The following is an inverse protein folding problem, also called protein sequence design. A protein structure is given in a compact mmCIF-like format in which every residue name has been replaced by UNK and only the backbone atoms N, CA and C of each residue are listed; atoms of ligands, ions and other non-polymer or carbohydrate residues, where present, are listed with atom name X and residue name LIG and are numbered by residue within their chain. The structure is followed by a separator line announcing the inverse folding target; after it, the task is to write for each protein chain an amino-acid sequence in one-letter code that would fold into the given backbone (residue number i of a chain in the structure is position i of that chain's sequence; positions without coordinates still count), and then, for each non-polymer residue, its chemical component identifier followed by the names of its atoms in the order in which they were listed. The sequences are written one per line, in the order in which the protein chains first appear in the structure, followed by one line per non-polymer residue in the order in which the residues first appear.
data_IF_364466924774
#
_entry.id   IF_364466924774
#
_cell.length_a   1.000
_cell.length_b   1.000
_cell.length_c   1.000
_cell.angle_alpha   90.00
_cell.angle_beta   90.00
_cell.angle_gamma   90.00
#
_symmetry.space_group_name_H-M   'P 1'
#
loop_
_entity.id
_entity.type
_entity.pdbx_description
1 polymer ?
#
# COMPACT_ATOMS: atom_id res chain seq x y z
N UNK A 1 3.57 -6.49 -68.91
CA UNK A 1 3.62 -8.01 -68.44
C UNK A 1 3.64 -7.82 -66.83
N UNK A 2 2.57 -7.65 -65.95
CA UNK A 2 2.25 -8.92 -65.65
C UNK A 2 3.39 -9.36 -63.91
N UNK A 3 2.30 -9.04 -62.71
CA UNK A 3 1.91 -9.26 -61.69
C UNK A 3 1.97 -10.99 -61.62
N UNK A 4 2.60 -11.48 -60.45
CA UNK A 4 1.48 -11.92 -59.37
C UNK A 4 1.77 -12.14 -57.95
N UNK A 5 0.60 -12.11 -56.89
CA UNK A 5 1.00 -12.18 -55.68
C UNK A 5 2.08 -13.09 -55.50
N UNK A 6 2.16 -12.59 -53.82
CA UNK A 6 2.42 -13.05 -52.92
C UNK A 6 2.55 -12.79 -51.65
N UNK A 7 1.05 -12.02 -50.86
CA UNK A 7 0.92 -11.64 -49.24
C UNK A 7 1.90 -12.54 -48.18
N UNK A 8 2.93 -11.85 -48.02
CA UNK A 8 3.93 -12.52 -46.44
C UNK A 8 3.45 -11.82 -45.27
N UNK A 9 2.33 -12.56 -44.87
CA UNK A 9 1.83 -11.87 -43.58
C UNK A 9 3.34 -11.76 -42.72
N UNK A 10 3.74 -10.66 -41.84
CA UNK A 10 4.93 -10.72 -40.98
C UNK A 10 4.46 -11.70 -39.34
N UNK A 11 5.94 -12.44 -39.23
CA UNK A 11 5.93 -13.41 -38.72
C UNK A 11 5.29 -12.98 -36.95
N UNK A 12 4.10 -13.76 -36.38
CA UNK A 12 3.68 -13.40 -35.36
C UNK A 12 4.26 -13.33 -34.28
N UNK A 13 4.51 -12.29 -33.71
CA UNK A 13 5.55 -11.93 -32.84
C UNK A 13 5.61 -13.33 -31.48
N UNK A 14 6.91 -13.84 -31.02
CA UNK A 14 6.79 -14.69 -30.39
C UNK A 14 6.32 -14.24 -28.42
N UNK A 15 5.14 -13.72 -27.94
CA UNK A 15 4.73 -13.43 -26.88
C UNK A 15 6.19 -14.55 -25.63
N UNK A 16 6.03 -13.96 -24.64
CA UNK A 16 6.50 -14.71 -23.67
C UNK A 16 5.17 -15.50 -23.57
N UNK A 17 5.69 -16.99 -23.17
CA UNK A 17 4.61 -18.02 -23.48
C UNK A 17 3.77 -17.16 -22.14
N UNK A 18 2.62 -16.95 -22.43
CA UNK A 18 1.66 -16.57 -21.37
C UNK A 18 1.57 -17.96 -20.55
N UNK A 19 2.07 -17.88 -19.10
CA UNK A 19 1.74 -18.74 -18.36
C UNK A 19 0.31 -19.21 -18.03
N UNK A 20 -0.62 -19.70 -18.48
CA UNK A 20 -1.69 -19.87 -18.78
C UNK A 20 -2.14 -20.69 -17.80
N UNK A 21 -2.62 -20.19 -17.04
CA UNK A 21 -3.26 -21.28 -15.45
C UNK A 21 -4.59 -20.99 -15.48
N UNK A 22 -5.16 -22.20 -14.59
CA UNK A 22 -6.41 -23.01 -14.62
C UNK A 22 -6.94 -21.79 -13.86
N UNK A 23 -8.22 -21.77 -13.85
CA UNK A 23 -8.90 -20.96 -12.33
C UNK A 23 -8.46 -21.46 -11.08
N UNK A 24 -7.77 -22.49 -10.60
CA UNK A 24 -7.39 -23.24 -9.36
C UNK A 24 -6.07 -23.48 -9.19
N UNK A 25 -5.52 -22.95 -10.75
CA UNK A 25 -3.71 -22.56 -10.55
C UNK A 25 -3.34 -21.40 -9.53
N UNK A 26 -4.22 -20.27 -10.44
CA UNK A 26 -4.66 -18.89 -10.28
C UNK A 26 -5.07 -18.86 -8.37
N UNK A 27 -6.16 -19.58 -8.16
CA UNK A 27 -6.73 -19.80 -6.74
C UNK A 27 -5.31 -20.22 -5.78
N UNK A 28 -4.77 -20.69 -5.95
CA UNK A 28 -3.98 -21.37 -4.71
C UNK A 28 -2.28 -20.48 -5.02
N UNK A 29 -2.10 -19.84 -6.26
CA UNK A 29 -1.03 -18.63 -6.27
C UNK A 29 -1.49 -17.54 -5.88
N UNK A 30 -2.85 -16.94 -6.12
CA UNK A 30 -2.92 -15.81 -5.71
C UNK A 30 -3.68 -15.31 -3.97
N UNK A 31 -3.86 -16.75 -3.55
CA UNK A 31 -5.15 -17.37 -2.34
C UNK A 31 -6.00 -16.61 -2.17
N UNK A 32 -6.59 -15.97 -3.58
CA UNK A 32 -8.28 -15.89 -3.66
C UNK A 32 -8.98 -16.91 -4.01
N UNK A 33 -9.89 -17.01 -3.61
CA UNK A 33 -10.61 -18.29 -3.60
C UNK A 33 -11.49 -18.16 -5.25
N UNK A 34 -11.69 -19.31 -5.68
CA UNK A 34 -12.19 -19.63 -7.31
C UNK A 34 -13.92 -18.82 -7.65
N UNK A 35 -14.46 -18.66 -6.12
CA UNK A 35 -15.66 -17.85 -6.24
C UNK A 35 -15.27 -16.75 -6.17
N UNK A 36 -14.41 -16.01 -5.60
CA UNK A 36 -13.88 -14.53 -5.58
C UNK A 36 -13.81 -14.41 -6.98
N UNK A 37 -12.69 -14.90 -7.30
CA UNK A 37 -11.94 -14.65 -9.17
C UNK A 37 -13.27 -14.46 -9.81
N UNK A 38 -14.24 -15.43 -9.41
CA UNK A 38 -15.27 -15.04 -10.80
C UNK A 38 -16.21 -14.06 -10.22
N UNK A 39 -16.31 -14.39 -9.16
CA UNK A 39 -17.10 -12.80 -8.72
C UNK A 39 -16.70 -11.31 -9.35
N UNK A 40 -15.17 -11.25 -9.48
CA UNK A 40 -14.28 -9.41 -9.67
C UNK A 40 -14.54 -9.90 -11.47
N UNK A 41 -14.60 -11.08 -12.19
CA UNK A 41 -14.46 -11.08 -13.36
C UNK A 41 -15.86 -10.69 -13.92
N UNK A 42 -16.92 -11.16 -13.16
CA UNK A 42 -18.23 -11.01 -13.14
C UNK A 42 -18.47 -9.04 -12.79
N UNK A 43 -17.95 -8.80 -11.89
CA UNK A 43 -17.77 -7.55 -11.46
C UNK A 43 -16.71 -6.14 -12.31
N UNK A 44 -16.69 -6.42 -13.14
CA UNK A 44 -15.53 -5.78 -14.53
C UNK A 44 -14.45 -6.15 -13.76
N UNK A 45 -13.67 -6.11 -12.44
CA UNK A 45 -12.55 -6.01 -11.96
C UNK A 45 -11.19 -6.52 -12.76
N UNK A 46 -11.56 -7.75 -13.39
CA UNK A 46 -10.46 -8.46 -14.03
C UNK A 46 -10.54 -8.82 -15.10
N UNK A 47 -9.81 -8.67 -16.64
CA UNK A 47 -10.57 -8.96 -18.09
C UNK A 47 -10.76 -10.21 -17.57
N UNK A 48 -12.04 -10.80 -18.75
CA UNK A 48 -12.17 -12.48 -19.10
C UNK A 48 -11.07 -12.76 -19.26
N UNK A 49 -11.05 -14.47 -19.00
CA UNK A 49 -9.50 -15.17 -19.31
C UNK A 49 -9.78 -15.39 -20.65
N UNK A 50 -8.85 -15.95 -21.56
CA UNK A 50 -8.79 -16.06 -22.63
C UNK A 50 -9.22 -17.67 -22.72
N UNK A 51 -10.15 -17.82 -23.28
CA UNK A 51 -11.29 -19.38 -23.84
C UNK A 51 -10.13 -20.41 -24.65
N UNK A 52 -9.83 -21.59 -24.29
CA UNK A 52 -9.40 -22.51 -24.94
C UNK A 52 -10.52 -23.82 -24.95
N UNK A 53 -11.52 -23.83 -25.94
CA UNK A 53 -12.69 -25.02 -25.49
C UNK A 53 -13.86 -24.55 -24.33
N UNK A 54 -13.36 -25.27 -24.00
CA UNK A 54 -14.19 -24.77 -22.55
C UNK A 54 -13.52 -24.40 -21.08
N UNK A 55 -12.33 -24.32 -21.64
CA UNK A 55 -11.37 -23.98 -20.49
C UNK A 55 -11.08 -22.63 -20.58
N UNK A 56 -10.84 -21.92 -19.34
CA UNK A 56 -10.86 -20.18 -19.20
C UNK A 56 -9.28 -20.48 -18.42
N UNK A 57 -8.35 -19.59 -19.60
CA UNK A 57 -6.76 -19.65 -18.85
C UNK A 57 -6.53 -18.14 -18.63
N UNK A 58 -5.71 -18.39 -17.46
CA UNK A 58 -5.86 -16.44 -17.19
C UNK A 58 -4.07 -16.86 -17.39
N UNK A 59 -3.73 -15.56 -17.28
CA UNK A 59 -2.02 -15.33 -17.49
C UNK A 59 -1.54 -14.42 -16.20
N UNK A 60 0.06 -14.44 -16.41
CA UNK A 60 0.02 -13.29 -15.03
C UNK A 60 -0.26 -12.05 -14.99
N UNK A 61 -0.55 -11.31 -16.02
CA UNK A 61 -1.63 -10.07 -15.50
C UNK A 61 -3.02 -10.20 -14.94
N UNK A 62 -3.63 -11.46 -14.93
CA UNK A 62 -4.60 -11.92 -13.93
C UNK A 62 -4.20 -12.13 -12.38
N UNK A 63 -3.02 -12.81 -12.67
CA UNK A 63 -2.36 -13.19 -11.01
C UNK A 63 -1.81 -11.63 -10.50
N UNK A 64 -1.38 -10.91 -11.11
CA UNK A 64 -1.14 -9.13 -10.69
C UNK A 64 -1.76 -8.66 -10.26
N UNK A 65 -3.10 -8.55 -10.64
CA UNK A 65 -4.46 -8.10 -10.20
C UNK A 65 -4.86 -8.17 -9.06
N UNK A 66 -5.05 -9.56 -9.16
CA UNK A 66 -5.74 -10.53 -7.97
C UNK A 66 -5.50 -10.69 -6.86
N UNK A 67 -3.51 -10.39 -6.95
CA UNK A 67 -2.92 -10.22 -5.79
C UNK A 67 -2.89 -8.79 -4.98
N UNK A 68 -3.64 -7.70 -5.83
CA UNK A 68 -3.00 -6.47 -5.92
C UNK A 68 -5.04 -6.40 -5.21
N UNK A 69 -5.61 -6.82 -5.50
CA UNK A 69 -7.47 -6.79 -5.69
C UNK A 69 -7.50 -7.67 -3.64
N UNK A 70 -6.42 -8.56 -3.30
CA UNK A 70 -6.69 -8.97 -2.23
C UNK A 70 -5.76 -8.63 -1.00
N UNK A 71 -4.98 -7.77 -1.36
CA UNK A 71 -4.14 -6.83 -0.59
C UNK A 71 -4.70 -5.35 -0.43
N UNK A 72 -4.86 -4.61 -1.17
CA UNK A 72 -5.95 -3.57 -0.99
C UNK A 72 -7.42 -3.89 -0.06
N UNK A 73 -7.65 -5.00 -0.35
CA UNK A 73 -8.93 -6.00 0.70
C UNK A 73 -8.96 -6.04 2.19
N UNK A 74 -7.46 -6.75 2.37
CA UNK A 74 -6.61 -7.06 3.85
C UNK A 74 -6.60 -5.62 4.43
N UNK A 75 -5.74 -4.66 3.58
CA UNK A 75 -6.13 -3.32 4.17
C UNK A 75 -7.15 -2.55 4.62
N UNK A 76 -8.58 -2.94 4.45
CA UNK A 76 -9.68 -1.88 4.35
C UNK A 76 -10.53 -1.53 3.80
N UNK A 77 -9.63 -1.82 2.27
CA UNK A 77 -10.67 -0.95 1.09
C UNK A 77 -12.26 -1.84 0.67
N UNK A 78 -12.69 -0.88 0.43
CA UNK A 78 -14.14 -1.43 0.16
C UNK A 78 -13.79 -1.74 -1.25
N UNK A 79 -14.68 -2.68 -1.79
CA UNK A 79 -14.86 -3.25 -3.26
C UNK A 79 -15.12 -2.05 -3.97
N UNK A 80 -15.94 -0.96 -4.41
CA UNK A 80 -16.37 0.02 -4.89
C UNK A 80 -15.20 0.72 -4.92
N UNK A 81 -14.40 1.28 -4.10
CA UNK A 81 -13.51 1.92 -4.00
C UNK A 81 -12.47 1.50 -5.09
N UNK A 82 -12.25 0.19 -4.54
CA UNK A 82 -11.12 -0.62 -5.59
C UNK A 82 -11.07 -0.32 -7.16
N UNK A 83 -12.80 -0.71 -7.12
CA UNK A 83 -13.48 -0.53 -8.52
C UNK A 83 -13.31 0.94 -9.45
N UNK A 84 -13.66 1.80 -8.94
CA UNK A 84 -13.17 3.66 -9.11
C UNK A 84 -11.47 3.68 -9.48
N UNK A 85 -10.73 2.81 -8.54
CA UNK A 85 -9.60 3.06 -8.85
C UNK A 85 -8.98 2.61 -9.64
N UNK A 86 -9.32 1.36 -9.94
CA UNK A 86 -9.24 0.50 -11.43
C UNK A 86 -9.98 0.81 -12.37
N UNK A 87 -11.03 1.71 -12.15
CA UNK A 87 -11.19 2.01 -13.76
C UNK A 87 -10.86 3.09 -14.23
N UNK A 88 -10.31 4.47 -13.29
CA UNK A 88 -9.58 5.25 -12.98
C UNK A 88 -7.83 5.54 -14.05
N UNK A 89 -7.63 4.49 -13.89
CA UNK A 89 -6.42 4.32 -14.63
C UNK A 89 -6.12 3.51 -16.03
N UNK A 90 -4.79 4.07 -16.51
CA UNK A 90 -4.90 3.66 -17.66
C UNK A 90 -4.14 2.95 -18.41
N UNK A 91 -4.79 1.90 -19.66
CA UNK A 91 -4.55 0.84 -20.09
C UNK A 91 -2.84 0.58 -20.33
N UNK A 92 -2.01 -0.08 -19.61
CA UNK A 92 -0.71 -0.35 -19.42
C UNK A 92 -0.05 0.18 -18.20
N UNK A 93 -0.64 0.41 -17.36
CA UNK A 93 -0.06 0.92 -16.08
C UNK A 93 0.01 -0.09 -15.16
N UNK A 94 -0.95 -1.27 -15.39
CA UNK A 94 -0.75 -2.47 -15.05
C UNK A 94 0.08 -3.49 -14.37
N UNK A 95 0.73 -3.79 -15.21
CA UNK A 95 2.14 -4.07 -14.72
C UNK A 95 3.09 -3.40 -13.96
N UNK A 96 3.23 -2.10 -14.06
CA UNK A 96 3.51 -1.26 -12.98
C UNK A 96 2.85 -1.37 -11.29
N UNK A 97 1.84 -1.21 -11.61
CA UNK A 97 0.85 -1.85 -10.13
C UNK A 97 1.09 -3.21 -10.18
N UNK A 98 0.82 -4.28 -10.50
CA UNK A 98 1.17 -5.51 -9.78
C UNK A 98 2.65 -5.82 -8.99
N UNK A 99 3.82 -4.85 -10.16
CA UNK A 99 5.15 -5.13 -9.52
C UNK A 99 5.07 -4.46 -8.08
N UNK A 100 4.31 -3.57 -7.87
CA UNK A 100 4.17 -2.25 -7.52
C UNK A 100 3.40 -2.83 -5.74
N UNK A 101 2.63 -3.64 -5.98
CA UNK A 101 1.76 -4.61 -5.03
C UNK A 101 2.21 -5.67 -4.60
N UNK A 102 3.35 -6.46 -5.32
CA UNK A 102 4.34 -7.63 -4.98
C UNK A 102 5.55 -7.05 -3.90
N UNK A 103 5.73 -6.23 -4.67
CA UNK A 103 6.98 -4.76 -3.47
C UNK A 103 6.09 -5.18 -1.96
N UNK A 104 4.67 -4.56 -2.14
CA UNK A 104 3.93 -4.28 -1.04
C UNK A 104 3.69 -5.38 -0.01
N UNK A 105 3.70 -6.71 -0.81
CA UNK A 105 2.67 -7.76 -0.15
C UNK A 105 3.96 -8.35 1.02
N UNK A 106 4.96 -8.67 0.55
CA UNK A 106 5.77 -9.89 1.13
C UNK A 106 6.92 -9.66 2.07
N UNK A 107 7.49 -8.29 2.16
CA UNK A 107 8.09 -7.83 3.27
C UNK A 107 8.42 -6.18 4.06
N UNK A 108 7.93 -5.56 3.27
CA UNK A 108 7.93 -3.89 3.44
C UNK A 108 7.05 -3.04 4.13
N UNK A 109 6.30 -3.78 5.41
CA UNK A 109 5.94 -2.84 6.35
C UNK A 109 5.97 -3.22 8.16
N UNK A 110 6.96 -4.36 8.38
CA UNK A 110 6.95 -4.37 9.61
C UNK A 110 8.38 -3.62 10.09
N UNK A 111 8.26 -3.00 10.40
CA UNK A 111 9.09 -1.81 11.21
C UNK A 111 9.41 -2.62 12.50
N UNK A 112 7.85 -2.84 13.06
CA UNK A 112 7.97 -3.85 14.13
C UNK A 112 6.46 -5.33 13.67
N UNK A 113 6.96 -6.14 14.33
CA UNK A 113 5.79 -7.24 14.29
C UNK A 113 4.35 -6.64 15.51
N UNK A 114 3.74 -6.82 14.34
CA UNK A 114 2.29 -6.72 15.04
C UNK A 114 1.63 -7.63 15.94
N UNK A 115 1.45 -6.75 17.12
CA UNK A 115 0.88 -7.15 18.64
C UNK A 115 -0.86 -7.67 18.83
N UNK A 116 -1.41 -8.33 19.43
CA UNK A 116 -2.63 -8.68 19.56
C UNK A 116 -2.72 -8.51 21.01
N UNK A 117 -3.84 -7.50 21.02
CA UNK A 117 -4.22 -7.39 22.86
C UNK A 117 -5.92 -7.02 22.67
N UNK A 118 -6.46 -6.99 23.95
CA UNK A 118 -7.76 -7.34 24.09
C UNK A 118 -7.93 -5.96 24.65
N UNK A 119 -8.80 -4.95 24.03
CA UNK A 119 -8.94 -3.39 24.06
C UNK A 119 -9.30 -3.43 25.68
N UNK A 120 -9.80 -4.10 26.69
CA UNK A 120 -9.84 -4.49 28.10
C UNK A 120 -8.06 -4.00 28.39
N UNK A 121 -7.52 -4.53 28.16
CA UNK A 121 -6.46 -4.71 28.41
C UNK A 121 -5.81 -3.19 28.43
N UNK A 122 -5.56 -2.78 27.02
CA UNK A 122 -4.95 -1.22 26.57
C UNK A 122 -5.83 -0.50 27.58
N UNK A 123 -6.90 -0.55 27.74
CA UNK A 123 -7.96 0.77 28.73
C UNK A 123 -7.48 0.55 30.17
N UNK A 124 -7.24 -0.85 30.62
CA UNK A 124 -6.97 -0.74 31.67
C UNK A 124 -5.81 -0.33 32.38
N UNK A 125 -4.88 0.44 31.45
CA UNK A 125 -3.76 1.77 31.49
C UNK A 125 -4.46 3.10 32.20
N UNK A 126 -5.54 3.28 32.09
CA UNK A 126 -5.68 4.55 31.94
C UNK A 126 -6.95 4.18 33.61
N UNK A 127 -7.34 3.07 34.25
CA UNK A 127 -7.84 2.30 35.21
C UNK A 127 -9.23 2.64 34.45
N UNK A 128 -10.16 2.44 32.95
CA UNK A 128 -10.77 3.19 32.98
C UNK A 128 -11.43 1.50 31.76
N UNK A 129 -12.64 1.46 31.28
CA UNK A 129 -13.24 0.95 30.64
C UNK A 129 -13.01 1.51 28.69
N UNK A 130 -13.31 1.10 27.65
CA UNK A 130 -13.44 1.45 26.33
C UNK A 130 -14.43 2.30 26.29
N UNK A 131 -14.90 3.04 25.79
CA UNK A 131 -16.21 3.11 25.23
C UNK A 131 -16.84 3.19 24.01
N UNK A 132 -17.63 2.92 23.62
CA UNK A 132 -18.06 2.45 22.24
C UNK A 132 -17.22 3.61 21.23
N UNK A 133 -17.63 4.69 21.73
CA UNK A 133 -16.64 5.90 20.84
C UNK A 133 -15.34 5.26 20.52
N UNK A 134 -15.01 5.62 21.84
CA UNK A 134 -13.14 5.46 21.64
C UNK A 134 -12.86 4.06 20.89
N UNK A 135 -13.69 2.92 20.81
CA UNK A 135 -13.27 1.60 20.33
C UNK A 135 -13.35 1.92 18.90
N UNK A 136 -14.33 2.67 18.41
CA UNK A 136 -14.53 3.02 16.91
C UNK A 136 -13.18 4.05 16.15
N UNK A 137 -13.03 4.77 17.14
CA UNK A 137 -11.84 5.60 16.62
C UNK A 137 -10.62 5.02 16.93
N UNK A 138 -10.22 3.93 17.08
CA UNK A 138 -8.81 2.90 17.45
C UNK A 138 -8.97 2.51 16.09
N UNK A 139 -10.23 2.09 15.57
CA UNK A 139 -10.53 1.11 14.39
C UNK A 139 -10.46 1.86 13.41
N UNK A 140 -10.72 3.51 13.31
CA UNK A 140 -10.76 4.06 12.04
C UNK A 140 -9.10 4.78 11.40
N UNK A 141 -8.35 4.65 13.04
CA UNK A 141 -6.97 5.64 12.27
C UNK A 141 -6.18 4.73 12.08
N UNK A 142 -6.54 3.77 11.66
CA UNK A 142 -5.65 2.58 10.67
C UNK A 142 -3.78 2.01 11.01
N UNK A 143 -3.87 2.45 12.36
CA UNK A 143 -3.19 1.84 13.33
C UNK A 143 -2.86 0.52 14.27
N UNK A 144 -4.54 0.51 14.34
CA UNK A 144 -5.58 -0.80 14.99
C UNK A 144 -6.33 -1.58 13.63
N UNK A 145 -6.34 -3.00 13.69
CA UNK A 145 -6.79 -3.67 12.86
C UNK A 145 -7.86 -4.63 13.80
N UNK A 146 -9.01 -3.99 13.96
CA UNK A 146 -9.77 -5.02 14.25
C UNK A 146 -10.06 -6.93 14.01
N UNK A 147 -9.82 -7.66 14.84
CA UNK A 147 -9.56 -9.32 14.92
C UNK A 147 -11.40 -9.86 14.49
N UNK A 148 -11.73 -10.12 13.43
CA UNK A 148 -13.03 -10.50 13.79
C UNK A 148 -14.27 -9.32 14.15
N UNK A 149 -15.30 -9.99 14.75
CA UNK A 149 -15.87 -9.82 15.52
C UNK A 149 -15.73 -9.71 17.31
N UNK A 150 -14.06 -10.08 17.64
CA UNK A 150 -14.14 -10.20 19.23
C UNK A 150 -13.52 -8.51 19.65
N UNK A 151 -13.32 -8.35 20.67
CA UNK A 151 -12.93 -7.41 21.12
C UNK A 151 -11.46 -7.35 21.53
N UNK A 152 -11.00 -7.62 20.38
CA UNK A 152 -9.25 -7.74 20.14
C UNK A 152 -8.81 -6.70 18.85
N UNK A 153 -7.63 -6.52 18.97
CA UNK A 153 -7.01 -5.76 18.17
C UNK A 153 -5.86 -6.34 17.75
N UNK A 154 -5.08 -6.09 16.69
CA UNK A 154 -4.01 -5.71 16.45
C UNK A 154 -3.69 -4.79 16.11
N UNK A 155 -2.25 -4.47 17.06
CA UNK A 155 -1.42 -3.37 17.23
C UNK A 155 -0.74 -2.93 15.89
N UNK A 156 -0.67 -2.43 14.61
CA UNK A 156 0.64 -1.93 13.89
C UNK A 156 1.68 -1.59 14.12
N UNK A 157 1.93 -0.88 15.65
CA UNK A 157 2.50 -0.28 15.60
C UNK A 157 2.50 -0.53 17.75
N UNK A 158 3.27 -1.49 18.14
CA UNK A 158 3.78 -1.81 19.11
C UNK A 158 4.59 -0.66 20.48
N UNK A 159 5.23 0.13 19.27
CA UNK A 159 6.63 1.12 19.76
C UNK A 159 5.74 2.59 20.31
N UNK A 160 4.45 2.78 19.38
CA UNK A 160 3.53 3.75 19.76
C UNK A 160 2.55 3.41 20.67
N UNK A 161 2.03 2.07 21.10
CA UNK A 161 1.44 1.65 22.51
C UNK A 161 1.80 1.86 23.34
N UNK A 162 3.41 1.58 23.38
CA UNK A 162 4.16 1.96 25.03
C UNK A 162 4.61 2.95 25.09
N UNK A 163 4.43 3.95 23.98
CA UNK A 163 4.38 5.99 24.34
C UNK A 163 3.04 5.53 24.96
N UNK A 164 2.12 5.36 24.69
CA UNK A 164 0.23 5.96 24.96
C UNK A 164 0.52 5.29 26.92
N UNK A 165 0.73 3.63 26.71
CA UNK A 165 0.97 3.88 28.59
C UNK A 165 2.14 4.49 29.20
N UNK A 166 3.81 4.82 28.77
CA UNK A 166 4.02 5.74 29.79
C UNK A 166 2.90 7.43 29.79
N UNK A 167 2.36 7.96 28.54
CA UNK A 167 1.44 8.94 29.10
C UNK A 167 0.40 8.67 29.92
N UNK A 168 -0.27 7.38 30.00
CA UNK A 168 -0.86 7.28 30.93
C UNK A 168 -0.14 7.22 32.46
N UNK A 169 1.09 6.96 32.49
CA UNK A 169 1.68 7.21 33.75
C UNK A 169 1.89 8.51 34.42
N UNK A 170 1.87 9.60 33.56
CA UNK A 170 2.06 10.66 33.46
C UNK A 170 0.65 11.28 33.57
N UNK A 171 -0.41 10.32 33.99
CA UNK A 171 -2.20 11.12 34.50
C UNK A 171 -2.63 11.27 33.09
N UNK A 172 -1.91 11.54 31.56
CA UNK A 172 -2.78 12.16 30.74
C UNK A 172 -3.90 11.41 30.44
N UNK A 173 -5.10 12.17 30.04
CA UNK A 173 -6.09 11.40 29.86
C UNK A 173 -6.70 10.48 28.56
N UNK A 174 -7.01 9.63 28.50
CA UNK A 174 -7.29 8.59 27.69
C UNK A 174 -7.68 9.41 26.37
N UNK A 175 -8.79 10.10 26.47
CA UNK A 175 -9.21 11.24 25.17
C UNK A 175 -8.14 11.94 24.62
N UNK A 176 -7.47 12.73 25.63
CA UNK A 176 -6.32 13.83 25.09
C UNK A 176 -4.74 12.54 24.12
N UNK A 177 -4.61 11.32 24.67
CA UNK A 177 -3.72 10.29 23.93
C UNK A 177 -4.61 10.14 22.73
N UNK A 178 -5.82 9.68 22.63
CA UNK A 178 -6.58 9.52 21.63
C UNK A 178 -6.64 10.57 20.52
N UNK A 179 -6.60 12.18 20.55
CA UNK A 179 -6.68 12.90 19.86
C UNK A 179 -5.13 13.61 19.53
N UNK A 180 -4.35 13.42 20.22
CA UNK A 180 -3.13 13.22 19.93
C UNK A 180 -2.15 12.10 18.90
N UNK A 181 -3.05 11.36 18.91
CA UNK A 181 -2.78 10.00 18.38
C UNK A 181 -3.83 10.23 16.60
N UNK A 182 -4.67 10.82 16.65
CA UNK A 182 -5.61 10.97 15.66
C UNK A 182 -4.56 12.42 14.66
N UNK A 183 -3.92 13.20 15.36
CA UNK A 183 -3.68 14.33 14.90
C UNK A 183 -1.99 14.19 14.47
N UNK A 184 -1.32 13.14 14.98
CA UNK A 184 -0.43 12.16 14.55
C UNK A 184 -0.14 11.42 13.31
N UNK A 185 -1.28 10.87 13.24
CA UNK A 185 -1.62 9.94 11.53
C UNK A 185 -1.85 10.77 11.01
N UNK A 186 -2.99 11.88 11.13
CA UNK A 186 -3.33 12.87 9.92
C UNK A 186 -2.65 13.43 9.18
N UNK A 187 -1.36 14.23 10.54
CA UNK A 187 -0.01 15.12 9.94
C UNK A 187 0.94 13.60 9.18
N UNK A 188 1.27 13.03 9.58
CA UNK A 188 2.09 11.72 9.46
C UNK A 188 1.84 11.32 7.99
N UNK A 189 0.40 11.08 7.48
CA UNK A 189 0.24 10.75 6.39
C UNK A 189 0.11 11.86 5.25
N UNK A 190 -0.14 12.75 5.76
CA UNK A 190 -0.31 14.06 5.12
C UNK A 190 1.46 14.05 4.42
N UNK A 191 2.51 13.83 5.14
CA UNK A 191 4.19 13.79 5.29
C UNK A 191 4.07 12.82 3.89
N UNK A 192 4.10 11.46 4.38
CA UNK A 192 4.34 9.93 3.54
C UNK A 192 3.27 10.45 2.23
N UNK A 193 2.14 11.01 1.90
CA UNK A 193 1.72 11.40 0.72
C UNK A 193 3.02 11.99 -0.17
N UNK A 194 2.92 13.22 0.34
CA UNK A 194 4.07 14.24 -0.07
C UNK A 194 6.03 13.67 -0.75
N UNK A 195 5.76 12.28 0.34
CA UNK A 195 7.52 11.83 -0.30
C UNK A 195 6.85 10.86 -1.12
N UNK A 196 5.58 10.65 -1.49
CA UNK A 196 5.25 9.03 -2.17
C UNK A 196 4.86 9.58 -3.96
N UNK A 197 4.37 11.25 -3.58
CA UNK A 197 3.92 11.57 -4.50
C UNK A 197 5.09 12.92 -5.41
N UNK A 198 5.86 13.26 -4.34
CA UNK A 198 7.05 14.33 -5.18
C UNK A 198 7.96 13.87 -5.24
N UNK A 199 8.59 12.78 -4.22
CA UNK A 199 9.70 11.93 -4.49
C UNK A 199 9.66 10.49 -5.09
N UNK A 200 8.67 9.72 -4.45
CA UNK A 200 9.19 8.12 -5.32
C UNK A 200 8.59 8.30 -6.49
N UNK A 201 7.08 8.45 -6.71
CA UNK A 201 6.38 8.64 -7.94
C UNK A 201 7.28 9.64 -9.04
N UNK A 202 8.29 10.82 -8.81
CA UNK A 202 8.25 11.48 -9.83
C UNK A 202 10.01 11.05 -10.25
N UNK A 203 10.78 10.16 -9.48
CA UNK A 203 12.00 9.24 -9.72
C UNK A 203 11.15 8.54 -10.70
N UNK A 204 10.92 7.87 -9.95
CA UNK A 204 10.46 5.89 -11.26
C UNK A 204 10.08 7.05 -12.65
N UNK A 205 9.12 8.08 -12.86
CA UNK A 205 8.90 8.63 -13.77
C UNK A 205 10.12 8.91 -14.50
N UNK A 206 10.71 9.94 -13.92
CA UNK A 206 12.68 9.83 -14.22
C UNK A 206 13.28 8.76 -15.30
N UNK A 207 13.00 7.52 -14.23
CA UNK A 207 13.61 6.33 -14.96
C UNK A 207 13.10 5.84 -15.73
N UNK A 208 11.41 5.70 -16.05
CA UNK A 208 10.98 5.27 -16.69
C UNK A 208 11.08 6.67 -18.23
N UNK A 209 11.62 7.87 -18.27
CA UNK A 209 12.17 8.60 -19.36
C UNK A 209 13.06 8.24 -20.21
N UNK A 210 14.34 8.03 -18.99
CA UNK A 210 15.75 7.53 -19.32
C UNK A 210 16.17 6.09 -20.14
N UNK A 211 14.95 5.00 -19.83
CA UNK A 211 14.96 3.78 -20.42
C UNK A 211 14.00 4.08 -21.70
N UNK A 212 13.14 4.72 -22.04
CA UNK A 212 12.77 5.26 -23.03
C UNK A 212 14.10 6.05 -24.39
N UNK A 213 14.92 7.31 -23.95
CA UNK A 213 15.41 7.46 -24.40
C UNK A 213 16.96 6.74 -24.72
N UNK A 214 16.85 5.85 -24.34
CA UNK A 214 17.86 4.78 -24.47
C UNK A 214 17.71 3.89 -25.34
N UNK A 215 16.99 3.40 -26.23
CA UNK A 215 16.34 3.05 -27.69
C UNK A 215 17.16 3.48 -28.62
N UNK A 216 18.16 3.54 -28.59
CA UNK A 216 18.33 4.22 -29.95
C UNK A 216 20.29 3.45 -30.50
N UNK A 217 20.10 2.35 -29.67
CA UNK A 217 21.38 1.86 -29.21
C UNK A 217 21.25 -0.05 -29.51
N UNK A 218 20.59 -0.81 -29.99
CA UNK A 218 21.15 -2.49 -30.15
C UNK A 218 20.77 -3.42 -28.54
N UNK A 219 19.66 -4.07 -28.64
CA UNK A 219 20.08 -5.26 -28.15
C UNK A 219 20.23 -5.73 -26.81
N UNK A 220 19.21 -5.32 -25.72
CA UNK A 220 19.09 -6.45 -24.23
C UNK A 220 18.46 -6.58 -24.46
N UNK A 221 17.73 -7.50 -25.29
CA UNK A 221 16.44 -8.39 -24.96
C UNK A 221 16.41 -9.07 -23.39
N UNK A 222 16.09 -9.27 -22.73
CA UNK A 222 15.92 -10.47 -21.33
C UNK A 222 15.52 -10.16 -19.90
N UNK A 223 16.53 -8.97 -19.69
CA UNK A 223 17.20 -8.46 -17.86
C UNK A 223 16.39 -6.70 -17.80
N UNK A 224 15.53 -6.32 -17.77
CA UNK A 224 14.68 -5.20 -17.75
C UNK A 224 14.08 -5.39 -16.68
N UNK A 225 13.38 -6.51 -16.68
CA UNK A 225 12.30 -6.09 -15.25
C UNK A 225 13.17 -6.25 -14.01
N UNK A 226 13.92 -7.25 -13.60
CA UNK A 226 13.92 -7.70 -12.42
C UNK A 226 15.01 -6.40 -12.28
N UNK A 227 15.48 -6.11 -12.97
CA UNK A 227 16.93 -5.27 -12.88
C UNK A 227 15.75 -3.78 -12.41
N UNK A 228 14.97 -3.53 -13.06
CA UNK A 228 13.81 -2.16 -12.54
C UNK A 228 13.34 -2.10 -11.05
N UNK A 229 13.46 -3.75 -10.70
CA UNK A 229 12.32 -4.36 -9.75
C UNK A 229 13.54 -4.39 -8.62
N UNK A 230 14.59 -4.22 -8.56
CA UNK A 230 15.90 -3.98 -8.12
C UNK A 230 16.26 -2.32 -7.81
N UNK A 231 16.10 -1.93 -8.84
CA UNK A 231 16.08 -0.17 -9.05
C UNK A 231 14.95 0.47 -7.83
N UNK A 232 13.73 -0.07 -8.09
CA UNK A 232 12.56 0.54 -7.35
C UNK A 232 13.10 -0.13 -5.91
N UNK A 233 13.54 -0.90 -5.61
CA UNK A 233 13.40 -1.62 -4.38
C UNK A 233 14.69 -0.82 -3.54
N UNK A 234 15.83 -1.02 -4.09
CA UNK A 234 16.76 0.05 -3.86
C UNK A 234 16.51 2.36 -3.73
N UNK A 235 15.43 2.29 -4.95
CA UNK A 235 15.26 3.82 -4.52
C UNK A 235 14.63 3.65 -2.98
N UNK A 236 13.21 2.85 -2.85
CA UNK A 236 12.71 2.77 -1.57
C UNK A 236 13.92 2.12 0.10
N UNK A 237 14.53 1.35 -0.23
CA UNK A 237 15.45 1.12 1.20
C UNK A 237 16.10 2.56 1.05
N UNK A 238 16.81 3.71 0.43
CA UNK A 238 17.08 4.74 0.73
C UNK A 238 16.17 5.97 1.12
N UNK A 239 14.95 5.94 0.46
CA UNK A 239 14.00 6.89 0.35
C UNK A 239 13.39 6.26 2.28
N UNK A 240 12.96 5.22 2.34
CA UNK A 240 12.66 5.35 3.79
C UNK A 240 13.05 5.87 4.90
N UNK A 241 14.69 5.54 5.41
CA UNK A 241 15.32 6.04 6.25
C UNK A 241 15.47 7.35 6.20
N UNK A 242 15.28 8.38 5.05
CA UNK A 242 15.45 9.57 4.48
C UNK A 242 14.06 10.40 5.21
N UNK A 243 12.69 9.33 5.04
CA UNK A 243 11.78 9.91 5.08
C UNK A 243 11.81 10.06 6.56
N UNK A 244 11.96 9.31 7.55
CA UNK A 244 11.61 9.16 9.02
C UNK A 244 12.97 9.78 9.63
N UNK A 245 13.87 9.70 9.10
CA UNK A 245 14.65 10.35 9.50
C UNK A 245 15.03 12.28 9.21
N UNK A 246 13.51 12.70 8.34
CA UNK A 246 13.65 13.84 7.87
C UNK A 246 12.59 14.47 9.58
N UNK A 247 11.51 13.33 9.59
CA UNK A 247 10.39 13.91 10.83
C UNK A 247 11.19 14.13 12.42
N UNK A 248 12.38 12.93 12.33
CA UNK A 248 13.34 13.01 13.32
C UNK A 248 14.15 14.08 13.53
N UNK A 249 14.55 14.20 12.64
CA UNK A 249 14.69 16.03 12.86
C UNK A 249 14.06 17.28 12.92
N UNK A 250 13.64 17.09 12.33
CA UNK A 250 12.06 18.53 11.92
C UNK A 250 11.39 18.73 13.56
N UNK A 251 10.83 17.68 14.08
CA UNK A 251 10.01 17.68 15.30
C UNK A 251 10.79 18.24 16.51
N UNK A 252 11.70 17.74 16.67
CA UNK A 252 12.70 18.63 17.90
C UNK A 252 12.22 20.09 17.57
N UNK A 253 12.73 20.36 16.36
CA UNK A 253 12.59 21.81 16.07
C UNK A 253 11.29 22.36 16.26
N UNK A 254 10.34 22.34 15.21
CA UNK A 254 8.65 22.16 15.80
C UNK A 254 8.36 22.15 16.95
N UNK A 255 8.47 21.42 17.79
CA UNK A 255 8.14 21.26 19.04
C UNK A 255 8.83 22.04 19.75
N UNK A 256 9.94 22.71 19.87
CA UNK A 256 10.60 23.79 20.84
C UNK A 256 9.51 25.24 20.32
N UNK A 257 9.63 25.13 18.86
CA UNK A 257 9.04 26.47 18.33
C UNK A 257 7.36 26.85 19.01
N UNK A 258 6.73 25.68 19.21
CA UNK A 258 5.51 25.48 19.95
C UNK A 258 5.24 25.73 21.11
N UNK A 259 6.47 25.07 22.25
CA UNK A 259 6.63 25.33 23.34
C UNK A 259 6.52 27.45 23.90
N UNK A 260 7.98 27.17 22.89
CA UNK A 260 7.99 28.74 22.99
C UNK A 260 7.28 29.87 22.43
N UNK A 261 6.36 29.54 21.51
CA UNK A 261 4.90 30.07 20.90
C UNK A 261 3.75 29.91 22.53
N UNK A 262 3.19 28.46 22.94
CA UNK A 262 2.30 28.84 23.86
C UNK A 262 3.27 29.25 25.09
N UNK A 263 3.91 29.66 25.72
CA UNK A 263 4.75 30.38 26.76
C UNK A 263 4.65 31.77 26.59
N UNK A 264 4.97 31.99 25.24
CA UNK A 264 4.34 33.54 24.97
C UNK A 264 3.21 34.29 24.93
N UNK A 265 2.39 33.43 24.38
CA UNK A 265 1.29 33.73 24.64
C UNK A 265 0.50 33.51 25.72
N UNK A 266 0.69 32.93 26.39
CA UNK A 266 0.33 32.57 28.24
C UNK A 266 0.71 33.60 29.00
N UNK A 267 2.60 34.58 28.76
CA UNK A 267 2.94 35.29 29.63
C UNK A 267 2.00 36.85 29.07
N UNK A 268 1.92 37.25 27.77
CA UNK A 268 0.91 37.83 27.26
C UNK A 268 -0.62 38.41 27.69
N UNK A 269 -1.27 36.78 28.33
CA UNK A 269 -2.45 36.76 28.65
C UNK A 269 -2.62 37.09 30.52
N UNK A 270 -1.48 37.26 31.17
CA UNK A 270 -1.55 37.89 32.26
C UNK A 270 -2.01 39.25 32.42
N UNK A 271 -2.62 39.76 33.09
CA UNK A 271 -3.23 41.40 33.36
C UNK A 271 -2.07 41.62 34.27
#
# INVERSE_FOLDING_TARGET
MSQIDARRQPPRSAARSPVDMTVEVLSARTGVSVRNIRAYQTAGLIPPPRLRGRLGLYDSEHQGKLELIRDLRQQGFRLDAIKDMLENTPEGAWSEYALISELFSTTFFTVESPARKHIAEMAANWGATATPEQRERLSRNGLYRRVGDTDEFEILSPALERIGVQLAELKVPLDTVLDLQDALIEHTRAIAQAYVQQVFLAQIKGLALQAHRGEGGAARRGLPELSAMEELKALFERLRPLAIGSISAAFPVVLQQEFDRAVNEELKRKP
#
